data_IF_306624461890
#
_entry.id   IF_306624461890
#
_cell.length_a   1.000
_cell.length_b   1.000
_cell.length_c   1.000
_cell.angle_alpha   90.00
_cell.angle_beta   90.00
_cell.angle_gamma   90.00
#
_symmetry.space_group_name_H-M   'P 1'
#
loop_
_entity.id
_entity.type
_entity.pdbx_description
1 polymer ?
#
# COMPACT_ATOMS: atom_id res chain seq x y z
N UNK A 1 24.87 -13.19 18.04
CA UNK A 1 24.01 -12.19 18.31
C UNK A 1 23.20 -11.88 17.39
N UNK A 2 21.88 -12.39 18.00
CA UNK A 2 20.59 -12.85 17.27
C UNK A 2 19.65 -11.92 16.86
N UNK A 3 20.34 -10.36 16.43
CA UNK A 3 19.32 -9.23 16.52
C UNK A 3 18.94 -9.17 14.60
N UNK A 4 19.43 -9.92 14.00
CA UNK A 4 18.84 -9.52 12.32
C UNK A 4 19.16 -11.03 11.66
N UNK A 5 17.55 -10.90 11.53
CA UNK A 5 17.27 -12.31 10.45
C UNK A 5 17.56 -12.23 9.16
N UNK A 6 18.21 -12.83 8.13
CA UNK A 6 18.00 -12.68 6.39
C UNK A 6 16.75 -13.34 6.39
N UNK A 7 15.85 -12.53 5.82
CA UNK A 7 14.83 -13.26 4.86
C UNK A 7 14.54 -12.92 3.42
N UNK A 8 13.96 -13.80 2.70
CA UNK A 8 13.65 -13.75 1.33
C UNK A 8 12.26 -13.99 0.96
N UNK A 9 11.90 -12.92 0.32
CA UNK A 9 10.79 -12.23 0.20
C UNK A 9 10.21 -13.26 -1.09
N UNK A 10 9.45 -14.21 -0.66
CA UNK A 10 8.68 -14.74 -1.92
C UNK A 10 7.95 -14.16 -3.05
N UNK A 11 7.49 -12.88 -2.97
CA UNK A 11 7.15 -11.92 -4.55
C UNK A 11 8.16 -11.68 -4.92
N UNK A 12 9.87 -10.87 -4.82
CA UNK A 12 10.66 -10.59 -5.34
C UNK A 12 11.82 -11.06 -5.18
N UNK A 13 11.97 -12.28 -4.82
CA UNK A 13 12.86 -13.56 -4.70
C UNK A 13 14.19 -12.70 -3.78
N UNK A 14 14.06 -11.41 -3.48
CA UNK A 14 15.26 -10.50 -3.09
C UNK A 14 15.25 -10.66 -1.45
N UNK A 15 16.41 -10.93 -1.08
CA UNK A 15 17.27 -11.26 0.56
C UNK A 15 17.37 -9.75 1.16
N UNK A 16 16.85 -9.51 2.42
CA UNK A 16 16.76 -8.81 3.52
C UNK A 16 17.19 -8.94 4.52
N UNK A 17 17.89 -7.84 4.91
CA UNK A 17 18.02 -8.32 6.70
C UNK A 17 17.12 -6.74 7.10
N UNK A 18 15.96 -8.04 8.40
CA UNK A 18 15.33 -7.76 9.22
C UNK A 18 15.64 -7.95 10.44
N UNK A 19 15.11 -6.94 11.47
CA UNK A 19 15.08 -7.20 12.92
C UNK A 19 14.69 -7.99 13.43
N UNK A 20 15.05 -9.12 14.33
CA UNK A 20 13.92 -9.98 14.46
C UNK A 20 12.88 -9.68 15.75
N UNK A 21 12.90 -8.14 16.18
CA UNK A 21 11.73 -7.63 16.02
C UNK A 21 10.85 -7.31 15.24
N UNK A 22 11.06 -7.51 14.29
CA UNK A 22 10.10 -6.60 13.23
C UNK A 22 9.45 -8.45 12.24
N UNK A 23 10.06 -9.35 12.67
CA UNK A 23 9.74 -10.35 12.13
C UNK A 23 8.44 -11.08 12.85
N UNK A 24 7.30 -12.09 12.44
CA UNK A 24 6.37 -12.57 13.04
C UNK A 24 6.47 -14.15 12.58
N UNK A 25 6.56 -15.21 13.55
CA UNK A 25 6.28 -16.90 12.46
C UNK A 25 5.05 -16.88 12.82
N UNK A 26 4.55 -17.27 11.30
CA UNK A 26 2.97 -17.59 11.16
C UNK A 26 2.81 -19.03 11.00
N UNK A 27 2.10 -19.79 11.34
CA UNK A 27 1.29 -21.20 11.18
C UNK A 27 -0.19 -21.11 11.52
N UNK A 28 -0.55 -22.48 10.51
CA UNK A 28 -1.80 -22.50 10.34
C UNK A 28 -2.58 -21.42 9.60
N UNK A 29 -2.07 -20.63 9.13
CA UNK A 29 -2.29 -18.93 8.56
C UNK A 29 -2.82 -18.03 9.75
N UNK A 30 -3.54 -18.28 11.03
CA UNK A 30 -3.83 -17.56 11.78
C UNK A 30 -3.44 -17.72 13.10
N UNK A 31 -2.31 -18.20 13.12
CA UNK A 31 -1.55 -18.23 14.55
C UNK A 31 -0.02 -17.47 14.43
N UNK A 32 0.11 -16.64 15.38
CA UNK A 32 1.14 -15.62 15.08
C UNK A 32 1.84 -15.97 16.27
N UNK A 33 3.39 -15.88 16.22
CA UNK A 33 4.28 -15.89 17.41
C UNK A 33 4.97 -14.29 16.91
N UNK A 34 5.35 -13.85 17.97
CA UNK A 34 5.88 -12.63 18.41
C UNK A 34 5.33 -11.24 17.84
N UNK A 35 3.53 -11.72 17.79
CA UNK A 35 3.27 -10.41 17.42
C UNK A 35 2.65 -9.70 18.87
N UNK A 36 2.43 -8.76 18.87
CA UNK A 36 1.87 -8.18 20.01
C UNK A 36 0.49 -7.74 20.08
N UNK A 37 -0.23 -6.61 21.24
CA UNK A 37 -1.30 -6.50 21.14
C UNK A 37 -1.79 -5.52 19.87
N UNK A 38 -1.26 -4.51 19.85
CA UNK A 38 -0.76 -3.18 18.99
C UNK A 38 -0.44 -3.69 17.60
N UNK A 39 0.56 -4.52 17.07
CA UNK A 39 0.62 -5.41 15.89
C UNK A 39 -0.73 -6.30 15.29
N UNK A 40 -1.14 -7.05 16.52
CA UNK A 40 -2.30 -7.60 15.58
C UNK A 40 -3.82 -6.43 15.79
N UNK A 41 -3.47 -5.40 15.86
CA UNK A 41 -4.69 -4.44 15.70
C UNK A 41 -4.26 -3.84 14.49
N UNK A 42 -3.09 -3.40 14.11
CA UNK A 42 -2.85 -3.01 13.07
C UNK A 42 -2.72 -3.99 11.58
N UNK A 43 -2.53 -5.22 11.67
CA UNK A 43 -2.79 -6.02 10.84
C UNK A 43 -4.01 -6.27 10.96
N UNK A 44 -5.12 -6.64 11.72
CA UNK A 44 -6.84 -6.32 11.77
C UNK A 44 -7.05 -5.73 10.70
N UNK A 45 -6.80 -3.82 10.99
CA UNK A 45 -7.41 -3.11 10.72
C UNK A 45 -7.10 -2.82 9.33
N UNK A 46 -6.15 -3.15 8.65
CA UNK A 46 -5.39 -3.14 7.46
C UNK A 46 -6.60 -3.53 6.75
N UNK A 47 -6.35 -2.88 5.24
CA UNK A 47 -7.40 -3.10 3.97
C UNK A 47 -7.41 -4.45 3.59
N UNK A 48 -8.33 -5.56 3.04
CA UNK A 48 -8.73 -6.68 2.87
C UNK A 48 -9.32 -7.65 4.35
N UNK A 49 -9.04 -7.33 5.25
CA UNK A 49 -9.68 -7.76 6.61
C UNK A 49 -11.47 -7.29 6.69
N UNK A 50 -12.22 -8.07 6.79
CA UNK A 50 -13.51 -8.00 7.08
C UNK A 50 -13.54 -7.98 8.40
N UNK A 51 -15.40 -7.70 8.66
CA UNK A 51 -15.67 -8.13 10.07
C UNK A 51 -16.00 -9.55 10.47
N UNK A 52 -15.01 -10.04 11.61
CA UNK A 52 -15.14 -11.11 11.76
C UNK A 52 -13.36 -12.00 11.29
N UNK A 53 -12.73 -11.15 10.45
CA UNK A 53 -11.40 -11.29 10.64
C UNK A 53 -10.62 -11.35 11.70
N UNK A 54 -9.96 -12.15 11.87
CA UNK A 54 -9.15 -12.84 13.04
C UNK A 54 -7.83 -13.79 13.02
N UNK A 55 -7.07 -13.43 14.37
CA UNK A 55 -6.02 -13.87 14.39
C UNK A 55 -5.67 -14.22 15.73
N UNK A 56 -4.78 -15.35 16.28
CA UNK A 56 -4.45 -15.73 17.87
C UNK A 56 -3.06 -15.75 17.68
N UNK A 57 -2.38 -14.73 18.65
CA UNK A 57 -1.06 -14.48 19.28
C UNK A 57 -0.85 -15.33 20.47
N UNK A 58 0.33 -15.58 20.21
CA UNK A 58 1.33 -16.29 21.84
C UNK A 58 1.46 -14.69 22.46
N UNK A 59 1.41 -15.05 23.96
CA UNK A 59 1.73 -14.20 24.63
C UNK A 59 3.34 -13.98 24.19
N UNK A 60 4.23 -12.42 24.13
CA UNK A 60 5.65 -12.86 23.83
C UNK A 60 6.20 -12.81 25.56
N UNK A 61 5.84 -12.45 26.66
CA UNK A 61 5.87 -13.06 27.77
C UNK A 61 5.64 -14.42 28.55
N UNK A 62 4.86 -15.55 28.18
CA UNK A 62 4.95 -16.47 28.24
C UNK A 62 4.20 -17.80 27.52
N UNK A 63 5.12 -18.43 27.19
CA UNK A 63 4.74 -19.36 26.57
C UNK A 63 3.46 -20.09 26.72
N UNK A 64 2.62 -20.40 25.71
CA UNK A 64 1.70 -21.39 25.78
C UNK A 64 0.18 -20.33 26.61
N UNK A 65 0.44 -18.94 26.33
CA UNK A 65 -0.77 -18.31 26.92
C UNK A 65 -0.71 -17.48 25.57
N UNK A 66 -2.11 -17.70 24.95
CA UNK A 66 -2.73 -17.43 23.73
C UNK A 66 -3.64 -16.10 23.97
N UNK A 67 -4.17 -15.12 22.74
CA UNK A 67 -4.79 -14.22 22.94
C UNK A 67 -5.51 -14.60 20.94
N UNK A 68 -7.04 -14.14 21.21
CA UNK A 68 -7.63 -13.91 19.81
C UNK A 68 -8.26 -12.74 19.82
N UNK A 69 -7.99 -12.38 18.81
CA UNK A 69 -7.38 -11.11 18.11
C UNK A 69 -8.98 -10.83 17.25
N UNK A 70 -9.89 -10.24 17.21
CA UNK A 70 -11.22 -10.78 16.20
C UNK A 70 -11.21 -8.86 15.81
N UNK A 71 -11.33 -8.56 14.46
CA UNK A 71 -11.87 -7.46 14.13
C UNK A 71 -13.74 -7.43 13.95
N UNK A 72 -14.44 -5.84 14.72
CA UNK A 72 -15.61 -6.16 14.50
C UNK A 72 -16.02 -4.69 13.96
N UNK A 73 -16.35 -4.60 12.65
CA UNK A 73 -16.81 -3.78 11.97
C UNK A 73 -18.65 -3.45 12.11
N UNK A 74 -18.81 -2.32 13.11
CA UNK A 74 -20.37 -1.94 13.31
C UNK A 74 -20.07 -0.98 11.90
N UNK A 75 -22.60 -0.97 11.36
CA UNK A 75 -22.19 -0.31 10.30
C UNK A 75 -22.09 1.47 10.67
N UNK A 76 -22.36 1.86 11.53
CA UNK A 76 -22.06 3.33 12.02
C UNK A 76 -20.94 3.48 13.01
N UNK A 77 -19.66 2.72 13.28
CA UNK A 77 -18.48 2.82 14.07
C UNK A 77 -17.50 2.58 13.50
N UNK A 78 -16.59 3.12 13.63
CA UNK A 78 -15.29 2.80 13.43
C UNK A 78 -14.83 1.73 13.56
N UNK A 79 -13.81 1.06 12.86
CA UNK A 79 -13.81 -0.38 13.02
C UNK A 79 -13.15 -0.41 14.43
N UNK A 80 -13.05 -1.75 14.92
CA UNK A 80 -12.28 -1.88 16.13
C UNK A 80 -11.90 -3.89 16.46
N UNK A 81 -10.98 -3.77 17.29
CA UNK A 81 -10.37 -5.20 17.78
C UNK A 81 -10.84 -5.65 18.66
N UNK A 82 -11.56 -6.13 18.94
CA UNK A 82 -11.72 -7.31 20.33
C UNK A 82 -10.63 -8.09 20.88
N UNK A 83 -10.27 -8.28 22.09
CA UNK A 83 -9.39 -9.31 22.84
C UNK A 83 -9.82 -10.07 23.38
N UNK A 84 -9.50 -11.73 23.12
CA UNK A 84 -10.56 -12.68 24.23
C UNK A 84 -8.95 -13.16 24.43
N UNK A 85 -8.72 -13.30 25.91
CA UNK A 85 -7.81 -14.36 26.73
C UNK A 85 -8.07 -15.96 26.66
N UNK A 86 -7.30 -16.49 25.52
CA UNK A 86 -7.32 -18.25 25.58
C UNK A 86 -6.73 -18.65 26.90
N UNK A 87 -7.52 -19.31 27.71
CA UNK A 87 -6.89 -19.75 28.94
C UNK A 87 -6.65 -21.13 28.84
N UNK A 88 -5.60 -21.82 29.89
CA UNK A 88 -5.17 -22.93 29.96
C UNK A 88 -5.34 -23.59 30.63
N UNK A 89 -6.21 -24.99 30.89
CA UNK A 89 -6.38 -26.02 31.89
C UNK A 89 -5.11 -26.76 32.54
N UNK A 90 -5.26 -27.44 33.68
CA UNK A 90 -4.57 -27.99 34.29
C UNK A 90 -4.46 -29.46 33.00
N UNK A 91 -4.80 -30.17 32.69
CA UNK A 91 -5.65 -31.11 31.76
C UNK A 91 -5.00 -30.70 30.55
N UNK A 92 -4.16 -29.45 29.69
CA UNK A 92 -4.05 -29.16 28.81
C UNK A 92 -4.87 -28.29 27.95
N UNK A 93 -6.78 -28.33 28.18
CA UNK A 93 -8.00 -28.27 27.52
C UNK A 93 -7.57 -26.37 27.71
N UNK A 94 -7.70 -25.86 26.50
CA UNK A 94 -8.26 -24.37 26.25
C UNK A 94 -9.51 -24.03 26.13
N UNK A 95 -9.66 -22.78 26.93
CA UNK A 95 -10.96 -22.33 27.22
C UNK A 95 -10.95 -20.48 26.44
N UNK A 96 -11.94 -19.91 26.41
CA UNK A 96 -12.35 -18.62 26.31
C UNK A 96 -13.10 -18.21 27.47
N UNK A 97 -14.58 -18.81 27.36
CA UNK A 97 -15.78 -18.88 28.00
C UNK A 97 -15.52 -20.32 28.89
N UNK A 98 -15.52 -19.83 30.28
CA UNK A 98 -15.36 -21.19 31.10
C UNK A 98 -15.94 -22.59 31.07
N UNK A 99 -17.53 -22.28 29.89
CA UNK A 99 -18.61 -23.09 29.94
C UNK A 99 -18.16 -23.90 28.68
N UNK A 100 -17.42 -23.48 27.97
CA UNK A 100 -16.42 -24.20 26.73
C UNK A 100 -15.13 -24.46 26.79
N UNK A 101 -14.91 -25.86 26.82
CA UNK A 101 -13.56 -26.15 27.04
C UNK A 101 -12.78 -26.74 25.55
N UNK A 102 -12.07 -26.51 24.64
CA UNK A 102 -11.03 -27.43 23.83
C UNK A 102 -10.20 -28.06 24.26
N UNK A 103 -10.20 -29.57 23.42
CA UNK A 103 -8.30 -30.34 23.14
C UNK A 103 -7.29 -29.47 22.94
N UNK A 104 -7.51 -28.79 21.46
CA UNK A 104 -6.78 -27.83 20.52
C UNK A 104 -7.43 -26.61 20.26
N UNK A 105 -6.30 -25.76 19.74
CA UNK A 105 -6.72 -24.41 18.86
C UNK A 105 -7.29 -24.00 17.93
N UNK A 106 -7.38 -25.33 17.24
CA UNK A 106 -8.13 -26.04 15.79
C UNK A 106 -9.43 -25.95 16.54
N UNK A 107 -9.72 -26.81 17.38
CA UNK A 107 -11.28 -27.35 17.93
C UNK A 107 -11.97 -25.93 18.28
N UNK A 108 -11.51 -25.09 18.74
CA UNK A 108 -11.99 -23.95 19.62
C UNK A 108 -11.96 -22.58 18.26
N UNK A 109 -11.02 -22.97 17.12
CA UNK A 109 -11.57 -21.67 16.09
C UNK A 109 -12.74 -22.55 15.28
N UNK A 110 -12.66 -24.05 14.71
CA UNK A 110 -13.65 -24.54 14.29
C UNK A 110 -15.42 -23.64 15.14
N UNK A 111 -14.81 -24.12 16.46
CA UNK A 111 -16.36 -23.72 16.88
C UNK A 111 -17.18 -22.67 17.13
N UNK A 112 -16.19 -21.50 16.95
CA UNK A 112 -15.94 -20.25 17.24
C UNK A 112 -16.51 -19.46 15.70
N UNK A 113 -15.97 -20.37 14.36
CA UNK A 113 -16.48 -20.10 13.16
C UNK A 113 -17.82 -20.61 13.22
N UNK A 114 -18.55 -21.31 13.32
CA UNK A 114 -19.82 -21.78 13.40
C UNK A 114 -20.28 -20.85 14.51
N UNK A 115 -20.61 -20.71 15.92
CA UNK A 115 -21.00 -20.74 16.88
C UNK A 115 -20.71 -19.55 17.45
N UNK A 116 -20.47 -18.22 17.07
CA UNK A 116 -20.03 -17.02 17.39
C UNK A 116 -20.80 -17.08 19.24
N UNK A 117 -20.88 -17.57 20.32
CA UNK A 117 -21.48 -17.41 21.15
C UNK A 117 -20.30 -17.19 22.29
N UNK A 118 -20.70 -15.51 22.87
CA UNK A 118 -19.67 -15.35 23.68
C UNK A 118 -18.17 -14.83 23.05
N UNK A 119 -18.61 -14.58 21.74
CA UNK A 119 -17.72 -13.58 21.00
C UNK A 119 -18.15 -12.03 20.23
N UNK A 120 -17.90 -11.46 20.04
CA UNK A 120 -18.49 -10.07 19.44
C UNK A 120 -19.05 -10.59 18.42
N UNK A 121 -18.42 -11.46 17.44
CA UNK A 121 -18.82 -12.06 16.39
C UNK A 121 -18.13 -13.66 15.85
N UNK A 122 -18.72 -13.91 15.19
CA UNK A 122 -18.08 -15.63 14.65
C UNK A 122 -16.62 -15.14 13.82
N UNK A 123 -16.10 -16.27 13.69
CA UNK A 123 -14.89 -16.30 13.13
C UNK A 123 -15.39 -16.67 11.62
N UNK A 124 -14.85 -16.07 10.74
CA UNK A 124 -14.78 -15.72 9.12
C UNK A 124 -13.87 -16.16 8.41
N UNK A 125 -12.82 -15.49 8.52
CA UNK A 125 -11.63 -15.57 7.92
C UNK A 125 -10.42 -15.39 8.92
N UNK A 126 -8.86 -15.81 8.87
CA UNK A 126 -7.55 -15.57 9.41
C UNK A 126 -7.26 -14.37 8.29
N UNK A 127 -6.60 -13.37 9.12
CA UNK A 127 -5.77 -11.56 9.27
C UNK A 127 -5.57 -12.40 7.86
N UNK A 128 -5.58 -11.37 6.82
CA UNK A 128 -4.85 -11.23 5.54
C UNK A 128 -3.75 -10.98 5.57
N UNK A 129 -3.03 -12.26 5.31
CA UNK A 129 -1.18 -12.39 5.37
C UNK A 129 -1.81 -11.49 3.92
N UNK A 130 -1.19 -10.01 3.70
CA UNK A 130 0.02 -9.50 2.60
C UNK A 130 0.86 -10.48 1.87
N UNK A 131 0.69 -11.64 0.82
CA UNK A 131 1.40 -11.69 0.02
C UNK A 131 0.89 -10.68 -0.93
N UNK A 132 2.57 -9.42 -1.01
CA UNK A 132 1.81 -8.85 -2.15
C UNK A 132 1.77 -9.37 -3.20
N UNK A 133 0.38 -9.28 -3.54
CA UNK A 133 0.05 -9.75 -4.97
C UNK A 133 0.94 -8.58 -6.06
N UNK A 134 1.89 -8.62 -6.86
CA UNK A 134 1.80 -8.39 -7.86
C UNK A 134 1.10 -7.91 -8.49
N UNK A 135 0.22 -7.28 -8.47
CA UNK A 135 -0.72 -6.64 -9.61
C UNK A 135 0.29 -6.44 -10.70
N UNK A 136 -0.06 -7.00 -12.00
CA UNK A 136 1.00 -7.07 -13.09
C UNK A 136 1.18 -5.35 -13.07
N UNK A 137 2.51 -4.79 -12.37
CA UNK A 137 2.57 -3.84 -12.94
C UNK A 137 2.09 -3.03 -13.97
N UNK A 138 1.30 -2.12 -13.25
CA UNK A 138 0.61 -0.76 -14.10
C UNK A 138 1.65 0.04 -14.56
N UNK A 139 2.37 -0.52 -15.98
CA UNK A 139 3.90 0.13 -16.27
C UNK A 139 3.16 1.92 -15.78
N UNK A 140 4.68 1.95 -14.68
CA UNK A 140 4.31 3.48 -14.89
C UNK A 140 4.64 3.90 -15.47
N UNK A 141 3.76 4.96 -16.50
CA UNK A 141 4.19 5.41 -17.56
C UNK A 141 5.33 5.87 -17.98
N UNK A 142 6.05 5.58 -18.59
CA UNK A 142 7.61 5.54 -18.55
C UNK A 142 7.55 6.87 -18.80
N UNK A 143 8.29 7.80 -17.68
CA UNK A 143 8.64 9.30 -17.51
C UNK A 143 9.97 9.30 -18.44
N UNK A 144 9.49 9.29 -20.19
CA UNK A 144 10.11 9.55 -20.87
C UNK A 144 11.28 10.61 -20.46
N UNK A 145 12.67 11.05 -19.94
CA UNK A 145 13.28 11.53 -19.87
C UNK A 145 13.86 11.75 -21.08
N UNK A 146 12.72 13.07 -21.38
CA UNK A 146 13.56 13.49 -22.66
C UNK A 146 14.91 14.12 -23.04
N UNK A 147 15.96 13.55 -23.53
CA UNK A 147 17.51 13.68 -23.50
C UNK A 147 17.66 15.43 -23.09
N UNK A 148 18.65 15.62 -22.02
CA UNK A 148 18.98 17.02 -22.18
C UNK A 148 18.57 18.29 -23.29
N UNK A 149 18.33 18.77 -23.71
CA UNK A 149 17.97 19.48 -25.23
C UNK A 149 18.92 20.32 -24.76
N UNK A 150 19.99 19.99 -26.20
CA UNK A 150 21.28 20.69 -25.81
C UNK A 150 21.13 21.96 -26.80
N UNK A 151 20.85 23.36 -26.25
CA UNK A 151 20.68 24.50 -26.65
C UNK A 151 21.62 24.97 -27.78
N UNK A 152 23.16 24.52 -27.59
CA UNK A 152 24.17 24.71 -28.86
C UNK A 152 24.05 24.30 -29.98
N UNK A 153 22.72 23.29 -29.87
CA UNK A 153 22.41 22.43 -31.67
C UNK A 153 21.62 23.37 -31.97
N UNK A 154 20.72 24.40 -31.40
CA UNK A 154 19.51 24.63 -31.78
C UNK A 154 19.63 25.67 -32.49
N UNK A 155 19.46 25.56 -33.90
CA UNK A 155 19.48 26.72 -34.61
C UNK A 155 18.29 27.56 -34.50
N UNK A 156 18.61 28.72 -34.73
CA UNK A 156 17.22 29.90 -34.12
C UNK A 156 16.18 30.26 -35.04
N UNK A 157 16.47 29.56 -36.77
CA UNK A 157 15.42 29.51 -38.05
C UNK A 157 15.09 28.58 -37.50
N UNK A 158 15.00 27.68 -36.79
CA UNK A 158 13.79 26.40 -36.62
C UNK A 158 12.63 26.68 -35.21
N UNK A 159 13.18 27.99 -34.79
CA UNK A 159 11.71 28.32 -33.71
C UNK A 159 10.80 29.07 -34.80
N UNK A 160 11.29 29.63 -35.72
CA UNK A 160 10.81 30.78 -35.95
C UNK A 160 9.85 30.37 -37.67
N UNK A 161 10.39 29.38 -38.14
CA UNK A 161 9.77 28.95 -39.76
C UNK A 161 8.09 28.56 -39.50
N UNK A 162 7.87 30.04 -39.74
CA UNK A 162 6.56 29.64 -40.22
C UNK A 162 6.03 28.20 -41.21
N UNK A 163 5.11 28.19 -41.31
CA UNK A 163 4.31 26.89 -41.87
C UNK A 163 4.04 27.26 -43.77
N UNK A 164 5.20 26.18 -44.10
CA UNK A 164 4.74 25.63 -45.54
C UNK A 164 5.75 24.35 -45.13
N UNK A 165 4.94 23.00 -45.77
CA UNK A 165 5.64 22.28 -46.17
C UNK A 165 6.21 20.63 -45.22
N UNK A 166 5.88 19.67 -45.74
CA UNK A 166 7.03 17.88 -45.53
C UNK A 166 6.93 18.33 -43.66
N UNK A 167 6.28 16.11 -43.72
CA UNK A 167 6.82 15.54 -42.23
C UNK A 167 8.26 15.87 -42.32
N UNK A 168 8.72 15.98 -41.05
CA UNK A 168 10.01 16.23 -40.65
C UNK A 168 9.85 15.50 -38.99
N UNK A 169 9.99 14.18 -38.72
CA UNK A 169 10.10 13.54 -37.44
C UNK A 169 11.36 14.10 -36.90
N UNK A 170 12.16 14.64 -37.35
CA UNK A 170 13.51 15.24 -36.69
C UNK A 170 13.43 16.47 -35.95
N UNK A 171 12.48 17.09 -35.94
CA UNK A 171 12.42 18.51 -34.89
C UNK A 171 12.83 18.59 -33.14
N UNK A 172 14.20 18.71 -33.12
CA UNK A 172 14.65 18.73 -31.31
C UNK A 172 13.38 19.56 -30.71
N UNK A 173 12.69 20.24 -30.78
CA UNK A 173 11.62 20.68 -30.02
C UNK A 173 10.15 20.25 -30.95
N UNK A 174 9.19 20.37 -29.56
CA UNK A 174 7.85 19.68 -29.72
C UNK A 174 7.09 20.48 -30.69
N UNK A 175 6.21 19.78 -30.81
CA UNK A 175 4.70 20.87 -31.89
C UNK A 175 4.08 21.43 -30.79
N UNK A 176 3.79 21.31 -29.68
CA UNK A 176 3.43 22.39 -28.79
C UNK A 176 4.29 23.57 -28.65
N UNK A 177 5.56 23.16 -28.33
CA UNK A 177 6.41 24.28 -27.78
C UNK A 177 6.41 25.04 -28.62
N UNK A 178 6.22 24.84 -30.07
CA UNK A 178 6.40 25.73 -31.18
C UNK A 178 5.12 26.37 -31.51
N UNK A 179 4.38 25.88 -31.26
CA UNK A 179 3.02 26.84 -31.52
C UNK A 179 2.73 27.18 -30.56
N UNK A 180 2.90 27.07 -28.99
CA UNK A 180 3.25 28.00 -28.14
C UNK A 180 4.11 29.28 -28.45
N UNK A 181 5.27 29.33 -29.15
CA UNK A 181 6.16 30.22 -29.27
C UNK A 181 5.97 31.50 -30.36
N UNK A 182 5.10 30.39 -31.40
CA UNK A 182 4.84 30.85 -32.79
C UNK A 182 3.53 32.09 -32.51
N UNK A 183 2.41 31.89 -31.54
CA UNK A 183 1.39 32.47 -30.97
C UNK A 183 1.61 34.02 -30.17
N UNK A 184 2.98 33.40 -29.46
CA UNK A 184 2.56 34.63 -28.34
C UNK A 184 3.79 35.38 -29.44
N UNK A 185 4.69 35.52 -30.14
CA UNK A 185 5.28 36.55 -31.62
C UNK A 185 4.25 37.10 -32.26
N UNK A 186 3.32 36.16 -32.80
CA UNK A 186 1.51 36.81 -33.13
C UNK A 186 1.26 38.12 -32.49
N UNK A 187 0.76 38.03 -30.86
CA UNK A 187 0.80 38.43 -30.28
C UNK A 187 1.56 39.75 -29.95
N UNK A 188 2.96 39.58 -29.78
CA UNK A 188 3.52 40.43 -29.68
C UNK A 188 4.24 41.64 -30.80
N UNK A 189 4.10 41.18 -32.16
CA UNK A 189 4.44 41.70 -33.36
C UNK A 189 3.14 42.75 -33.63
N UNK A 190 2.30 42.90 -32.77
CA UNK A 190 1.29 44.19 -32.64
C UNK A 190 1.49 45.26 -32.18
N UNK A 191 2.74 45.51 -31.37
CA UNK A 191 3.40 46.42 -30.59
C UNK A 191 4.73 47.18 -30.82
N UNK A 192 4.70 46.94 -32.00
CA UNK A 192 5.38 47.82 -32.64
C UNK A 192 4.69 48.60 -34.39
N UNK A 193 4.25 49.69 -33.80
CA UNK A 193 3.91 50.66 -34.82
C UNK A 193 3.57 51.91 -34.35
N UNK A 194 4.69 53.15 -33.96
CA UNK A 194 4.93 53.88 -33.52
C UNK A 194 4.02 55.01 -34.43
N UNK A 195 2.97 55.93 -34.17
CA UNK A 195 2.54 56.73 -35.04
C UNK A 195 2.68 58.21 -34.17
N UNK A 196 3.65 59.04 -35.07
CA UNK A 196 4.43 60.33 -34.32
C UNK A 196 2.96 61.15 -34.57
N UNK A 197 3.25 62.40 -33.97
CA UNK A 197 2.61 63.38 -33.56
C UNK A 197 1.93 64.06 -34.49
N UNK A 198 0.71 64.58 -35.03
CA UNK A 198 -0.19 65.16 -35.63
C UNK A 198 -0.08 66.70 -34.95
N UNK A 199 1.06 67.75 -35.48
CA UNK A 199 0.57 68.87 -34.89
C UNK A 199 -0.38 69.60 -35.69
N UNK A 200 -1.25 70.50 -35.11
CA UNK A 200 -2.44 71.55 -35.24
C UNK A 200 -1.77 72.50 -35.79
N UNK A 201 -2.30 73.48 -36.77
CA UNK A 201 -2.82 74.39 -37.25
C UNK A 201 -4.06 74.87 -36.89
#
# INVERSE_FOLDING_TARGET
>A
DGEWWLVASEVSDKQCHVPSNCVAKVRHRWLYEGVSRQKAEELLLRPGNRSGSFLIRESQSRRGCYSLSVRRSERSSWASVTHYRIQRLENGWLYISPGLTFPSLHDLVDHYSEFGEGLCCPLREPCAMEVPRVAPVQAVPAVVKKPALNWDKIDSSHLISGATSSLEQDSPISLGLREAISSYLLLTDTATSEQGPAENG
#
